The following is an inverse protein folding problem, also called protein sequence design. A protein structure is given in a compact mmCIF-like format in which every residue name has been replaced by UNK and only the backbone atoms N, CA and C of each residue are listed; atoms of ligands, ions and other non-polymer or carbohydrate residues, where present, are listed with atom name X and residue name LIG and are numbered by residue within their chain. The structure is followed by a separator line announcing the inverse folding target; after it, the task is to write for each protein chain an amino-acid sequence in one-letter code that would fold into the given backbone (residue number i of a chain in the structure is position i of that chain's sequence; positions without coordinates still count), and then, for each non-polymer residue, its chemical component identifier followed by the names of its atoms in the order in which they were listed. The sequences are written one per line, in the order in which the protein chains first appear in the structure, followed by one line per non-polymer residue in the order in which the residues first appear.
data_IF_351103019467
#
_entry.id   IF_351103019467
#
_cell.length_a   1.000
_cell.length_b   1.000
_cell.length_c   1.000
_cell.angle_alpha   90.00
_cell.angle_beta   90.00
_cell.angle_gamma   90.00
#
_symmetry.space_group_name_H-M   'P 1'
#
loop_
_entity.id
_entity.type
_entity.pdbx_description
1 polymer ?
#
# COMPACT_ATOMS: atom_id res chain seq x y z
N UNK A 1 5.41 22.18 -31.68
CA UNK A 1 4.15 21.53 -31.26
C UNK A 1 3.27 21.39 -32.65
N UNK A 2 2.29 20.75 -33.02
CA UNK A 2 1.44 20.71 -33.93
C UNK A 2 0.05 21.54 -33.63
N UNK A 3 0.15 22.42 -34.73
CA UNK A 3 -1.78 23.22 -34.28
C UNK A 3 -2.81 22.11 -33.39
N UNK A 4 -2.91 20.63 -34.12
CA UNK A 4 -4.19 19.70 -33.50
C UNK A 4 -3.50 19.56 -31.96
N UNK A 5 -2.11 19.52 -31.51
CA UNK A 5 -1.58 19.17 -29.89
C UNK A 5 -2.28 20.46 -29.26
N UNK A 6 -2.58 21.53 -29.86
CA UNK A 6 -2.84 22.83 -28.88
C UNK A 6 -4.51 22.68 -28.95
N UNK A 7 -5.11 22.10 -30.19
CA UNK A 7 -6.46 22.24 -30.05
C UNK A 7 -7.10 21.40 -29.40
N UNK A 8 -6.62 19.94 -29.30
CA UNK A 8 -6.91 18.97 -27.81
C UNK A 8 -7.00 19.49 -26.57
N UNK A 9 -5.79 20.44 -26.47
CA UNK A 9 -5.66 20.83 -25.06
C UNK A 9 -6.69 21.92 -24.51
N UNK A 10 -7.08 23.19 -25.71
CA UNK A 10 -8.41 23.46 -25.56
C UNK A 10 -9.60 22.77 -25.63
N UNK A 11 -9.76 21.81 -25.58
CA UNK A 11 -11.38 21.15 -25.92
C UNK A 11 -10.99 20.61 -24.22
N UNK A 12 -9.91 19.74 -24.12
CA UNK A 12 -9.98 19.27 -22.70
C UNK A 12 -10.37 20.04 -21.41
N UNK A 13 -9.77 21.02 -21.59
CA UNK A 13 -9.84 22.65 -20.66
C UNK A 13 -10.69 22.99 -20.74
N UNK A 14 -11.82 23.12 -22.16
CA UNK A 14 -13.34 23.44 -21.85
C UNK A 14 -13.84 22.39 -21.22
N UNK A 15 -13.71 21.27 -21.56
CA UNK A 15 -14.71 19.94 -21.05
C UNK A 15 -14.27 19.73 -19.09
N UNK A 16 -13.24 20.15 -18.91
CA UNK A 16 -13.11 20.21 -17.23
C UNK A 16 -13.94 21.42 -16.78
N UNK A 17 -13.93 22.41 -17.55
CA UNK A 17 -14.04 23.65 -16.62
C UNK A 17 -15.54 23.61 -17.03
N UNK A 18 -16.51 22.89 -17.86
CA UNK A 18 -18.04 23.14 -17.53
C UNK A 18 -18.40 21.38 -16.51
N UNK A 19 -17.47 20.56 -16.64
CA UNK A 19 -17.61 19.81 -15.81
C UNK A 19 -17.34 20.32 -14.14
N UNK A 20 -16.73 21.06 -14.17
CA UNK A 20 -16.66 21.79 -12.60
C UNK A 20 -17.74 22.40 -12.25
N UNK A 21 -18.49 23.34 -13.28
CA UNK A 21 -19.85 23.69 -12.89
C UNK A 21 -20.93 22.99 -12.99
N UNK A 22 -20.93 21.88 -12.83
CA UNK A 22 -22.39 21.25 -12.76
C UNK A 22 -22.88 21.05 -13.95
N UNK A 23 -22.80 21.08 -15.40
CA UNK A 23 -23.42 21.53 -16.67
C UNK A 23 -22.94 20.35 -17.28
N UNK A 24 -23.57 19.14 -16.43
CA UNK A 24 -23.16 17.76 -17.55
C UNK A 24 -23.90 17.36 -18.62
N UNK A 25 -25.41 17.72 -18.76
CA UNK A 25 -25.93 17.77 -20.39
C UNK A 25 -24.83 18.24 -21.44
N UNK A 26 -24.76 19.81 -21.17
CA UNK A 26 -24.19 19.98 -22.17
C UNK A 26 -22.73 19.99 -22.15
N UNK A 27 -21.97 19.13 -21.39
CA UNK A 27 -20.63 18.48 -21.17
C UNK A 27 -20.96 17.51 -22.66
N UNK A 28 -21.99 16.60 -22.04
CA UNK A 28 -21.97 15.50 -23.27
C UNK A 28 -22.55 15.73 -24.87
N UNK A 29 -23.29 16.77 -24.71
CA UNK A 29 -23.67 17.74 -26.02
C UNK A 29 -22.72 18.03 -26.92
N UNK A 30 -21.82 18.60 -26.24
CA UNK A 30 -20.39 19.53 -26.84
C UNK A 30 -19.47 18.32 -27.26
N UNK A 31 -19.66 17.18 -26.60
CA UNK A 31 -18.08 16.04 -26.68
C UNK A 31 -18.94 15.42 -28.01
N UNK A 32 -20.42 15.28 -28.40
CA UNK A 32 -21.03 14.80 -29.28
C UNK A 32 -20.72 14.97 -30.55
N UNK A 33 -20.84 16.67 -30.28
CA UNK A 33 -20.59 17.10 -31.66
C UNK A 33 -18.86 17.51 -32.00
N UNK A 34 -18.01 17.69 -31.31
CA UNK A 34 -16.91 17.24 -31.89
C UNK A 34 -16.42 15.80 -31.83
N UNK A 35 -16.99 14.89 -31.63
CA UNK A 35 -17.35 13.53 -32.36
C UNK A 35 -17.50 13.57 -33.93
N UNK A 36 -19.06 14.26 -33.67
CA UNK A 36 -19.15 14.24 -34.90
C UNK A 36 -18.32 15.07 -36.49
N UNK A 37 -17.88 16.10 -35.57
CA UNK A 37 -17.07 16.90 -36.94
C UNK A 37 -15.90 16.18 -36.74
N UNK A 38 -15.26 15.79 -35.33
CA UNK A 38 -13.92 14.59 -36.04
C UNK A 38 -14.72 13.16 -36.99
N UNK A 39 -15.30 12.89 -36.85
CA UNK A 39 -16.23 11.99 -37.76
C UNK A 39 -16.02 12.44 -39.23
N UNK A 40 -16.59 13.58 -38.90
CA UNK A 40 -17.26 14.34 -40.49
C UNK A 40 -15.57 14.45 -41.49
N UNK A 41 -14.62 14.91 -40.59
CA UNK A 41 -13.26 15.60 -41.03
C UNK A 41 -12.40 14.11 -41.39
N UNK A 42 -12.55 13.55 -40.38
CA UNK A 42 -11.51 11.82 -40.43
C UNK A 42 -12.70 10.49 -41.55
N UNK A 43 -13.71 10.77 -41.38
CA UNK A 43 -14.67 9.98 -42.51
C UNK A 43 -15.29 9.97 -43.72
N UNK A 44 -14.77 11.53 -44.38
CA UNK A 44 -15.11 12.17 -45.15
C UNK A 44 -16.02 11.23 -46.37
N UNK A 45 -17.32 11.25 -46.17
CA UNK A 45 -18.34 10.78 -47.37
C UNK A 45 -19.08 12.07 -47.95
N UNK A 46 -18.03 12.03 -49.24
CA UNK A 46 -18.47 12.41 -50.23
C UNK A 46 -18.42 11.91 -51.72
N UNK A 47 -19.14 11.15 -52.12
CA UNK A 47 -19.13 9.66 -53.77
C UNK A 47 -17.53 9.44 -53.86
N UNK A 48 -17.48 8.77 -54.81
CA UNK A 48 -16.15 7.06 -54.87
C UNK A 48 -15.37 7.79 -55.52
N UNK A 49 -14.22 7.23 -55.10
CA UNK A 49 -13.23 6.14 -56.41
C UNK A 49 -13.32 4.92 -56.15
N UNK A 50 -13.73 4.28 -57.36
CA UNK A 50 -12.84 2.86 -57.78
C UNK A 50 -12.10 2.20 -57.35
N UNK A 51 -12.05 1.04 -56.46
CA UNK A 51 -10.78 0.38 -56.59
C UNK A 51 -9.81 0.59 -55.87
N UNK A 52 -9.17 0.59 -54.29
CA UNK A 52 -8.26 0.18 -53.58
C UNK A 52 -8.12 0.81 -51.90
N UNK A 53 -7.32 -0.17 -51.27
CA UNK A 53 -7.36 -0.05 -50.14
C UNK A 53 -8.29 -0.69 -49.13
N UNK A 54 -8.92 -1.99 -49.06
CA UNK A 54 -9.42 -3.11 -47.78
C UNK A 54 -8.02 -3.69 -47.40
N UNK A 55 -7.03 -3.74 -47.91
CA UNK A 55 -5.98 -4.71 -47.63
C UNK A 55 -5.60 -4.64 -46.04
N UNK A 56 -5.19 -3.07 -45.46
CA UNK A 56 -4.61 -2.85 -44.74
C UNK A 56 -4.77 -2.52 -43.30
N UNK A 57 -6.25 -2.82 -43.01
CA UNK A 57 -6.62 -2.93 -41.32
C UNK A 57 -6.98 -4.22 -41.06
N UNK A 58 -7.51 -4.88 -42.07
CA UNK A 58 -7.82 -6.23 -41.45
C UNK A 58 -6.50 -7.25 -41.39
N UNK A 59 -5.03 -6.37 -41.79
CA UNK A 59 -3.89 -7.76 -41.34
C UNK A 59 -3.44 -6.80 -40.60
N UNK A 60 -3.75 -5.27 -40.09
CA UNK A 60 -3.37 -4.86 -38.58
C UNK A 60 -3.89 -5.98 -37.55
N UNK A 61 -5.17 -6.03 -37.34
CA UNK A 61 -5.55 -6.40 -36.47
C UNK A 61 -5.83 -8.25 -36.45
N UNK A 62 -5.62 -8.94 -37.53
CA UNK A 62 -5.26 -9.90 -37.14
C UNK A 62 -3.51 -10.73 -36.69
N UNK A 63 -2.83 -9.38 -37.27
CA UNK A 63 -1.52 -9.47 -36.81
C UNK A 63 -1.45 -10.00 -35.73
N UNK A 64 -2.25 -8.37 -34.90
CA UNK A 64 -1.97 -7.94 -33.45
C UNK A 64 -2.90 -9.41 -32.70
N UNK A 65 -3.72 -9.84 -33.15
CA UNK A 65 -4.55 -11.32 -32.32
C UNK A 65 -3.91 -12.07 -32.49
N UNK A 66 -3.26 -12.45 -33.31
CA UNK A 66 -2.40 -13.94 -33.68
C UNK A 66 -0.79 -13.66 -32.44
N UNK A 67 -0.63 -11.86 -32.53
CA UNK A 67 0.90 -12.05 -31.56
C UNK A 67 0.87 -12.01 -29.96
N UNK A 68 -0.86 -11.72 -30.07
CA UNK A 68 -0.87 -11.52 -28.57
C UNK A 68 -1.56 -13.31 -28.23
N UNK A 69 -1.71 -14.15 -28.99
CA UNK A 69 -1.97 -15.21 -28.69
C UNK A 69 -0.62 -16.22 -28.81
N UNK A 70 -0.17 -16.23 -29.54
CA UNK A 70 1.47 -16.40 -29.59
C UNK A 70 2.28 -16.65 -28.56
N UNK A 71 2.18 -15.04 -27.84
CA UNK A 71 2.55 -14.34 -26.78
C UNK A 71 2.50 -15.03 -25.28
N UNK A 72 1.11 -15.31 -25.18
CA UNK A 72 0.25 -15.92 -24.00
C UNK A 72 0.57 -17.65 -24.15
N UNK A 73 0.53 -17.83 -25.30
CA UNK A 73 1.19 -19.04 -25.43
C UNK A 73 2.18 -19.89 -24.50
N UNK A 74 3.43 -18.70 -24.97
CA UNK A 74 4.97 -19.16 -25.01
C UNK A 74 4.81 -18.49 -23.17
N UNK A 75 4.18 -17.49 -22.96
CA UNK A 75 3.84 -17.77 -21.33
C UNK A 75 3.80 -18.68 -20.31
N UNK A 76 1.95 -18.93 -20.51
CA UNK A 76 1.80 -20.33 -20.26
C UNK A 76 2.71 -21.57 -20.20
N UNK A 77 3.65 -21.73 -20.84
CA UNK A 77 4.63 -22.75 -21.30
C UNK A 77 5.77 -22.66 -20.15
N UNK A 78 6.72 -21.54 -20.48
CA UNK A 78 7.32 -21.02 -19.52
C UNK A 78 7.11 -21.19 -18.00
N UNK A 79 5.45 -20.62 -17.44
CA UNK A 79 4.41 -20.46 -16.56
C UNK A 79 4.47 -22.16 -16.04
N UNK A 80 4.40 -22.95 -16.73
CA UNK A 80 4.00 -24.35 -16.44
C UNK A 80 5.75 -25.46 -16.36
N UNK A 81 6.16 -24.78 -17.03
CA UNK A 81 7.63 -25.52 -16.89
C UNK A 81 8.25 -25.02 -16.04
N UNK A 82 8.33 -23.85 -15.31
CA UNK A 82 8.82 -23.27 -14.01
C UNK A 82 8.18 -23.69 -12.48
N UNK A 83 6.69 -24.23 -12.67
CA UNK A 83 5.77 -24.57 -11.43
C UNK A 83 6.10 -25.85 -11.08
N UNK A 84 6.38 -26.56 -12.32
CA UNK A 84 6.51 -28.39 -12.51
C UNK A 84 8.13 -28.53 -11.90
N UNK A 85 9.32 -27.66 -12.36
CA UNK A 85 10.63 -27.50 -11.66
C UNK A 85 10.68 -27.06 -10.07
N UNK A 86 9.93 -26.24 -9.62
CA UNK A 86 10.17 -25.93 -8.25
C UNK A 86 8.88 -26.03 -7.39
N UNK A 87 9.00 -26.27 -6.05
CA UNK A 87 8.04 -26.92 -4.75
C UNK A 87 7.81 -25.83 -4.28
N UNK A 88 6.52 -25.41 -3.83
CA UNK A 88 6.19 -24.26 -3.15
C UNK A 88 5.48 -25.04 -1.90
N UNK A 89 6.57 -24.60 -0.51
CA UNK A 89 6.17 -24.96 0.55
C UNK A 89 4.95 -23.95 1.38
N UNK A 90 3.79 -24.57 1.52
CA UNK A 90 2.55 -23.58 1.57
C UNK A 90 2.95 -22.66 3.02
N UNK A 91 3.64 -22.87 3.95
CA UNK A 91 4.00 -22.59 5.41
C UNK A 91 4.49 -21.35 5.18
N UNK A 92 5.91 -20.82 4.14
CA UNK A 92 6.47 -20.18 3.85
C UNK A 92 5.99 -19.27 2.82
N UNK A 93 5.72 -17.97 3.42
CA UNK A 93 5.08 -16.62 2.60
C UNK A 93 6.40 -15.81 2.03
N UNK A 94 7.91 -16.38 2.23
CA UNK A 94 9.23 -15.91 1.71
C UNK A 94 9.10 -16.50 0.26
N UNK A 95 8.52 -17.42 0.14
CA UNK A 95 8.60 -18.41 -1.02
C UNK A 95 8.10 -17.89 -2.01
N UNK A 96 6.79 -17.35 -1.95
CA UNK A 96 6.36 -16.44 -3.41
C UNK A 96 7.02 -15.45 -4.08
N UNK A 97 7.81 -14.68 -2.73
CA UNK A 97 8.38 -13.33 -3.42
C UNK A 97 9.64 -14.03 -3.98
N UNK A 98 10.80 -15.20 -4.23
CA UNK A 98 11.53 -15.47 -4.57
C UNK A 98 11.10 -15.97 -6.04
N UNK A 99 10.06 -17.02 -5.77
CA UNK A 99 9.42 -17.69 -6.93
C UNK A 99 9.39 -16.41 -8.06
N UNK A 100 8.13 -15.25 -7.26
CA UNK A 100 8.28 -14.13 -8.25
C UNK A 100 9.36 -13.38 -9.11
N UNK A 101 10.27 -13.09 -8.60
CA UNK A 101 11.61 -13.08 -8.86
C UNK A 101 12.27 -13.93 -9.63
N UNK A 102 12.03 -14.93 -9.38
CA UNK A 102 13.06 -16.12 -10.36
C UNK A 102 12.17 -16.12 -11.57
N UNK A 103 10.58 -16.18 -11.52
CA UNK A 103 9.80 -16.03 -12.87
C UNK A 103 9.92 -14.68 -13.45
N UNK A 104 10.04 -13.56 -13.15
CA UNK A 104 10.45 -12.49 -13.40
C UNK A 104 11.66 -12.28 -14.29
N UNK A 105 13.31 -13.04 -13.93
CA UNK A 105 13.90 -12.99 -14.36
C UNK A 105 13.52 -13.82 -15.87
N UNK A 106 13.29 -15.55 -16.21
CA UNK A 106 13.24 -16.01 -16.62
C UNK A 106 12.24 -15.38 -18.34
N UNK A 107 11.34 -14.42 -17.41
CA UNK A 107 10.57 -13.90 -18.58
C UNK A 107 11.34 -12.74 -19.46
N UNK A 108 11.98 -11.86 -18.59
CA UNK A 108 13.37 -11.11 -18.86
C UNK A 108 13.99 -11.89 -19.77
N UNK A 109 14.79 -12.56 -19.63
CA UNK A 109 15.44 -13.80 -20.21
C UNK A 109 14.94 -14.35 -21.58
N UNK A 110 13.68 -14.19 -21.71
CA UNK A 110 12.85 -14.89 -22.91
C UNK A 110 12.06 -13.22 -23.85
N UNK A 111 12.87 -12.20 -23.20
CA UNK A 111 12.35 -11.26 -24.22
C UNK A 111 10.86 -10.34 -23.44
N UNK A 112 10.64 -10.91 -22.71
CA UNK A 112 8.96 -9.92 -21.87
C UNK A 112 9.05 -9.44 -21.14
N UNK A 113 8.79 -8.17 -21.29
CA UNK A 113 8.44 -7.19 -19.95
C UNK A 113 7.77 -7.29 -18.82
N UNK A 114 8.45 -6.96 -17.87
CA UNK A 114 7.46 -8.54 -16.26
C UNK A 114 7.50 -7.36 -15.59
N UNK A 115 6.56 -7.17 -14.59
CA UNK A 115 6.55 -6.61 -12.98
C UNK A 115 6.28 -7.52 -12.25
N UNK A 116 6.83 -7.09 -10.85
CA UNK A 116 6.84 -7.78 -9.84
C UNK A 116 5.87 -7.34 -8.79
N UNK A 117 4.40 -8.30 -8.56
CA UNK A 117 3.69 -7.13 -7.87
C UNK A 117 3.10 -7.90 -6.71
N UNK A 118 2.70 -7.18 -5.39
CA UNK A 118 2.13 -8.08 -4.34
C UNK A 118 1.28 -7.21 -3.49
N UNK A 119 1.10 -7.99 -2.66
CA UNK A 119 -0.70 -7.39 -2.24
C UNK A 119 -1.68 -8.86 -1.87
N UNK A 120 -2.65 -8.32 -1.32
CA UNK A 120 -3.39 -9.65 -1.02
C UNK A 120 -4.42 -9.47 -2.25
N UNK A 121 -4.54 -10.92 -2.66
CA UNK A 121 -5.71 -11.60 -3.48
C UNK A 121 -6.84 -11.73 -3.11
N UNK A 122 -6.84 -12.09 -1.91
CA UNK A 122 -8.69 -12.13 -1.38
C UNK A 122 -9.11 -11.39 -0.77
N UNK A 123 -8.42 -10.51 -0.53
CA UNK A 123 -8.95 -8.63 0.21
C UNK A 123 -9.01 -7.85 -0.75
N UNK A 124 -10.33 -7.36 -1.31
CA UNK A 124 -9.95 -5.51 -1.89
C UNK A 124 -9.54 -4.70 -1.20
N UNK A 125 -8.53 -3.70 -1.28
CA UNK A 125 -7.93 -2.48 -0.44
C UNK A 125 -7.20 -2.58 0.68
N UNK A 126 -6.38 -3.99 0.67
CA UNK A 126 -5.71 -4.31 1.91
C UNK A 126 -4.77 -3.80 1.57
N UNK A 127 -3.84 -3.36 3.36
CA UNK A 127 -3.41 -2.60 3.67
C UNK A 127 -1.83 -3.30 3.86
N UNK A 128 -1.11 -2.35 3.80
CA UNK A 128 0.49 -3.38 3.52
C UNK A 128 0.37 -3.84 4.96
N UNK A 129 0.18 -3.92 5.69
CA UNK A 129 0.24 -5.17 6.83
C UNK A 129 -0.59 -6.40 6.03
N UNK A 130 -1.30 -6.18 5.20
CA UNK A 130 -2.27 -7.41 5.09
C UNK A 130 -1.88 -7.78 3.84
N UNK A 131 -0.78 -7.58 3.25
CA UNK A 131 0.09 -7.98 1.92
C UNK A 131 0.33 -9.45 2.54
N UNK A 132 0.14 -10.29 1.14
CA UNK A 132 -0.04 -12.06 1.68
C UNK A 132 0.60 -12.81 0.52
N UNK A 133 1.19 -12.40 -0.62
CA UNK A 133 0.95 -12.44 -1.57
C UNK A 133 1.93 -12.12 -2.58
N UNK A 134 3.01 -12.69 -3.75
CA UNK A 134 3.23 -11.87 -4.70
C UNK A 134 3.31 -13.05 -5.96
N UNK A 135 3.63 -12.03 -7.01
CA UNK A 135 3.16 -12.89 -8.44
C UNK A 135 3.93 -11.83 -9.57
N UNK A 136 3.60 -12.22 -10.11
CA UNK A 136 4.13 -11.35 -12.01
C UNK A 136 3.56 -11.19 -12.97
N UNK A 137 3.39 -9.59 -13.20
CA UNK A 137 2.32 -9.23 -13.86
C UNK A 137 3.17 -9.04 -15.81
N UNK A 138 2.73 -10.09 -16.68
CA UNK A 138 3.73 -9.74 -18.09
C UNK A 138 3.11 -8.75 -19.04
N UNK A 139 3.73 -8.13 -19.53
CA UNK A 139 3.41 -7.25 -21.07
C UNK A 139 2.96 -8.22 -22.13
N UNK A 140 1.40 -8.41 -22.53
CA UNK A 140 1.04 -9.12 -23.61
C UNK A 140 1.13 -8.05 -25.09
N UNK A 141 0.79 -7.14 -24.95
CA UNK A 141 0.33 -6.05 -25.78
C UNK A 141 1.06 -4.35 -25.13
N UNK A 142 1.25 -3.39 -25.83
CA UNK A 142 1.68 -1.82 -25.31
C UNK A 142 0.31 -1.68 -24.15
N UNK A 143 0.83 -1.51 -22.75
CA UNK A 143 0.28 -1.37 -21.66
C UNK A 143 -0.97 -2.26 -20.88
N UNK A 144 -0.69 -3.44 -21.95
CA UNK A 144 -1.79 -4.63 -21.28
C UNK A 144 -0.91 -5.90 -20.67
N UNK A 145 -1.37 -5.85 -19.42
CA UNK A 145 -0.86 -6.76 -18.43
C UNK A 145 -1.38 -8.28 -18.58
N UNK A 146 -0.64 -9.27 -18.51
CA UNK A 146 -1.55 -10.66 -17.91
C UNK A 146 -0.77 -11.04 -16.46
N UNK A 147 -1.87 -11.76 -15.58
CA UNK A 147 -1.09 -11.92 -14.27
C UNK A 147 -0.43 -13.21 -14.02
N UNK A 148 0.51 -13.55 -13.38
CA UNK A 148 1.06 -14.90 -13.72
C UNK A 148 1.23 -15.28 -12.04
N UNK A 149 0.18 -16.18 -11.89
CA UNK A 149 0.30 -17.18 -10.79
C UNK A 149 1.54 -17.88 -10.42
N UNK A 150 2.43 -17.55 -9.82
CA UNK A 150 3.57 -18.53 -9.85
C UNK A 150 4.03 -19.49 -9.15
N UNK A 151 3.45 -19.54 -7.45
CA UNK A 151 3.29 -20.31 -7.19
C UNK A 151 2.38 -21.28 -7.07
N UNK A 152 0.99 -20.96 -7.84
CA UNK A 152 -0.33 -21.57 -8.58
C UNK A 152 0.01 -22.35 -9.81
N UNK A 153 1.56 -21.85 -10.75
CA UNK A 153 1.56 -21.69 -12.05
C UNK A 153 0.49 -22.18 -12.94
N UNK A 154 -0.26 -20.73 -12.93
CA UNK A 154 -1.70 -20.68 -13.92
C UNK A 154 -1.19 -19.24 -13.85
N UNK A 155 -2.33 -18.88 -15.67
CA UNK A 155 -2.29 -17.20 -15.56
C UNK A 155 -4.09 -16.93 -15.06
N UNK A 156 -4.24 -15.87 -14.47
CA UNK A 156 -5.21 -15.21 -13.82
C UNK A 156 -5.45 -13.58 -14.97
N UNK A 157 -6.28 -14.08 -15.35
CA UNK A 157 -7.18 -12.92 -16.10
C UNK A 157 -7.83 -12.03 -15.09
N UNK A 158 -8.31 -10.68 -15.44
CA UNK A 158 -9.08 -9.33 -14.73
C UNK A 158 -10.14 -9.72 -14.66
N UNK A 159 -11.19 -10.49 -15.53
CA UNK A 159 -12.26 -10.71 -15.09
C UNK A 159 -12.22 -12.17 -14.22
N UNK A 160 -10.92 -12.76 -13.82
CA UNK A 160 -11.25 -13.94 -12.78
C UNK A 160 -10.95 -12.93 -11.72
N UNK A 161 -10.00 -12.52 -11.05
CA UNK A 161 -10.01 -11.66 -10.43
C UNK A 161 -8.74 -10.70 -10.75
N UNK A 162 -9.92 -9.32 -10.43
CA UNK A 162 -9.55 -8.14 -10.17
C UNK A 162 -7.95 -7.45 -9.47
N UNK A 163 -8.24 -8.12 -8.20
CA UNK A 163 -7.15 -7.87 -7.19
C UNK A 163 -5.27 -7.97 -7.86
N UNK A 164 -5.10 -8.98 -8.55
CA UNK A 164 -3.78 -9.27 -8.92
C UNK A 164 -3.26 -8.08 -10.15
N UNK A 165 -4.52 -6.85 -10.04
CA UNK A 165 -3.89 -5.87 -11.47
C UNK A 165 -3.49 -4.64 -10.03
N UNK A 166 -4.46 -4.68 -9.10
CA UNK A 166 -4.43 -3.22 -8.65
C UNK A 166 -3.43 -2.73 -7.23
N UNK A 167 -2.98 -3.59 -7.06
CA UNK A 167 -1.66 -3.45 -6.12
C UNK A 167 -0.40 -3.12 -6.99
N UNK A 168 0.29 -2.51 -5.58
CA UNK A 168 1.98 -1.76 -6.25
C UNK A 168 2.63 -3.21 -6.74
N UNK A 169 3.23 -2.52 -7.86
CA UNK A 169 4.23 -3.38 -9.23
C UNK A 169 5.49 -2.55 -9.24
N UNK A 170 6.16 -3.49 -9.48
CA UNK A 170 8.10 -3.25 -9.40
C UNK A 170 8.41 -3.81 -10.74
N UNK A 171 9.11 -2.45 -11.83
CA UNK A 171 9.69 -2.82 -12.63
C UNK A 171 10.77 -4.14 -12.58
N UNK A 172 11.30 -4.13 -11.67
CA UNK A 172 12.90 -5.02 -11.20
C UNK A 172 12.86 -5.99 -9.64
N UNK A 173 13.77 -6.96 -10.18
CA UNK A 173 14.02 -7.33 -8.19
C UNK A 173 14.78 -6.29 -7.28
N UNK A 174 15.28 -4.99 -7.73
CA UNK A 174 15.63 -4.23 -6.83
C UNK A 174 14.60 -3.46 -5.93
N UNK A 175 14.01 -2.98 -7.11
CA UNK A 175 13.48 -2.52 -6.41
C UNK A 175 12.25 -3.29 -5.38
N UNK A 176 12.22 -4.45 -6.12
CA UNK A 176 10.67 -5.46 -5.20
C UNK A 176 11.61 -5.30 -3.91
N UNK A 177 12.69 -5.93 -3.94
CA UNK A 177 13.76 -6.44 -2.90
C UNK A 177 13.94 -4.93 -1.50
N UNK A 178 13.89 -3.59 -2.13
CA UNK A 178 13.90 -2.84 -1.38
C UNK A 178 12.63 -2.49 -0.77
N UNK A 179 11.19 -2.70 -1.85
CA UNK A 179 10.14 -2.86 -0.91
C UNK A 179 9.94 -3.77 0.36
N UNK A 180 9.79 -5.29 0.22
CA UNK A 180 10.44 -6.18 1.35
C UNK A 180 10.91 -5.52 2.45
N UNK A 181 12.53 -5.06 1.52
CA UNK A 181 13.74 -4.09 3.46
C UNK A 181 12.69 -3.42 3.92
N UNK A 182 11.91 -2.51 3.49
CA UNK A 182 11.12 -1.37 3.89
C UNK A 182 9.70 -1.94 4.88
N UNK A 183 9.64 -3.22 4.03
CA UNK A 183 8.24 -4.01 4.71
C UNK A 183 8.11 -4.29 6.00
N UNK A 184 9.68 -4.94 6.09
CA UNK A 184 10.52 -6.07 7.05
C UNK A 184 10.52 -5.02 8.37
N UNK A 185 11.08 -3.56 8.53
CA UNK A 185 11.15 -2.93 9.01
C UNK A 185 10.01 -2.43 9.60
N UNK A 186 9.12 -2.12 8.92
CA UNK A 186 7.75 -1.67 9.27
C UNK A 186 6.96 -2.78 10.29
N UNK A 187 7.11 -3.95 9.94
CA UNK A 187 6.64 -5.05 11.25
C UNK A 187 7.83 -4.62 12.08
N UNK A 188 9.02 -4.64 12.17
CA UNK A 188 9.28 -4.49 13.28
C UNK A 188 9.26 -3.52 14.43
N UNK A 189 8.21 -2.04 13.40
CA UNK A 189 8.35 -1.40 14.35
C UNK A 189 6.79 -1.15 14.73
N UNK A 190 5.56 -1.47 14.59
CA UNK A 190 4.76 -2.12 14.79
C UNK A 190 4.57 -2.99 16.16
N UNK A 191 5.75 -4.20 15.81
CA UNK A 191 6.08 -5.00 17.35
C UNK A 191 6.31 -4.22 18.54
N UNK A 192 7.04 -3.32 17.80
CA UNK A 192 8.10 -2.39 19.05
C UNK A 192 6.87 -1.25 20.43
N UNK A 193 6.08 -1.16 18.81
CA UNK A 193 5.02 0.00 19.18
C UNK A 193 3.38 -0.98 20.52
N UNK A 194 3.70 -1.65 20.33
CA UNK A 194 2.08 -2.54 20.68
C UNK A 194 3.27 -2.96 21.90
N UNK A 195 4.79 -3.26 22.06
CA UNK A 195 4.94 -3.57 23.45
C UNK A 195 5.27 -2.20 24.25
N UNK A 196 5.77 -1.03 23.44
CA UNK A 196 5.66 0.24 24.49
C UNK A 196 4.07 0.71 24.52
N UNK A 197 3.60 0.44 24.13
CA UNK A 197 2.00 0.81 24.52
C UNK A 197 1.37 -0.30 25.49
N UNK A 198 1.88 -1.52 25.37
CA UNK A 198 1.69 -2.34 26.91
C UNK A 198 2.11 -2.00 27.84
N UNK A 199 3.22 -1.72 27.84
CA UNK A 199 3.67 -1.30 29.05
C UNK A 199 3.71 0.00 29.40
N UNK A 200 3.19 0.62 28.65
CA UNK A 200 2.86 2.18 29.19
C UNK A 200 1.43 1.86 29.96
N UNK A 201 0.31 0.74 29.52
CA UNK A 201 -0.26 0.72 30.19
C UNK A 201 -0.76 -0.23 31.33
N UNK A 202 0.62 -0.77 31.65
CA UNK A 202 1.05 -1.33 32.54
C UNK A 202 1.54 -0.48 33.45
N UNK A 203 2.21 0.16 33.37
CA UNK A 203 3.07 1.34 34.52
C UNK A 203 1.91 2.34 34.88
N UNK A 204 1.20 3.18 33.85
CA UNK A 204 -0.26 3.72 34.11
C UNK A 204 -1.09 3.19 35.33
N UNK A 205 -1.30 2.03 35.04
CA UNK A 205 -2.66 1.49 36.10
C UNK A 205 -1.61 1.72 37.43
N UNK A 206 0.15 1.06 37.80
CA UNK A 206 0.65 1.01 38.89
C UNK A 206 0.13 2.90 39.55
N UNK A 207 0.83 3.60 38.50
CA UNK A 207 1.12 5.03 38.52
C UNK A 207 -0.67 5.37 39.13
N UNK A 208 -1.58 5.34 38.38
CA UNK A 208 -2.54 5.47 39.16
C UNK A 208 -3.57 4.67 40.81
N UNK A 209 -2.85 3.72 41.05
CA UNK A 209 -3.20 3.14 42.43
C UNK A 209 -2.31 3.64 43.37
N UNK A 210 -0.90 4.14 42.87
CA UNK A 210 0.22 4.62 43.84
C UNK A 210 -0.30 6.12 44.24
N UNK A 211 -0.91 6.81 43.37
CA UNK A 211 -1.76 8.03 43.64
C UNK A 211 -2.58 7.81 44.63
N UNK A 212 -3.51 6.76 44.26
CA UNK A 212 -5.03 7.04 44.90
C UNK A 212 -4.57 6.79 46.31
N UNK A 213 -3.17 5.56 46.73
CA UNK A 213 -3.07 5.61 48.05
C UNK A 213 -2.07 6.54 48.64
N UNK A 214 -1.19 7.09 48.12
CA UNK A 214 -0.61 8.46 48.27
C UNK A 214 -1.50 9.39 48.55
N UNK A 215 -3.36 9.66 47.94
CA UNK A 215 -3.99 10.73 48.12
C UNK A 215 -5.01 10.23 49.64
N UNK A 216 -4.69 9.06 49.48
CA UNK A 216 -5.63 8.32 51.18
C UNK A 216 -4.79 8.88 52.47
N UNK A 217 -3.37 8.97 51.83
CA UNK A 217 -2.27 9.27 53.13
C UNK A 217 -2.39 10.53 53.46
N UNK A 218 -2.10 11.48 52.11
CA UNK A 218 -2.18 12.66 52.34
C UNK A 218 -3.40 13.02 53.06
N UNK A 219 -4.98 12.77 52.95
CA UNK A 219 -5.84 12.71 54.10
C UNK A 219 -5.75 12.05 55.51
N UNK A 220 -5.20 11.20 55.63
CA UNK A 220 -5.14 10.87 56.87
C UNK A 220 -4.28 11.34 57.91
N UNK A 221 -3.06 11.83 57.06
CA UNK A 221 -1.74 13.16 57.56
C UNK A 221 -2.41 14.52 57.85
N UNK A 222 -3.30 15.03 57.15
CA UNK A 222 -4.16 16.36 57.38
C UNK A 222 -5.23 16.18 58.23
N UNK A 223 -6.21 14.87 58.70
CA UNK A 223 -7.03 14.96 59.27
C UNK A 223 -6.53 14.75 60.98
N UNK A 224 -5.23 14.02 61.14
CA UNK A 224 -4.79 13.74 62.51
C UNK A 224 -3.35 13.73 62.89
N UNK A 225 -2.73 14.29 62.00
CA UNK A 225 -1.42 14.92 62.18
C UNK A 225 -0.57 16.04 61.83
N UNK A 226 -1.68 16.92 60.91
CA UNK A 226 -1.27 18.08 60.64
C UNK A 226 -2.01 19.30 61.38
N UNK A 227 -1.11 20.11 62.17
CA UNK A 227 -0.81 20.92 63.37
C UNK A 227 -0.76 20.74 64.32
N UNK A 228 -0.20 19.43 64.78
CA UNK A 228 0.21 18.56 66.14
C UNK A 228 1.41 19.12 66.25
N UNK A 229 2.13 18.95 67.94
CA UNK A 229 3.64 19.26 67.85
C UNK A 229 4.19 17.78 67.31
N UNK A 230 5.17 17.57 66.63
CA UNK A 230 6.22 16.64 65.80
C UNK A 230 6.30 15.78 67.25
N UNK A 231 5.86 15.74 68.43
CA UNK A 231 6.37 14.59 69.60
C UNK A 231 5.58 13.87 69.44
N UNK A 232 5.05 13.43 68.80
CA UNK A 232 4.07 11.74 68.38
C UNK A 232 4.83 10.97 67.70
N UNK A 233 6.35 10.01 67.45
CA UNK A 233 6.95 9.07 67.03
C UNK A 233 5.96 8.84 65.67
N UNK A 234 4.58 8.83 66.11
CA UNK A 234 4.07 7.70 65.00
C UNK A 234 3.62 8.97 64.13
N UNK A 235 3.63 10.65 64.15
CA UNK A 235 3.25 11.25 62.91
C UNK A 235 4.74 11.27 62.23
N UNK A 236 5.80 11.39 62.51
CA UNK A 236 7.36 11.41 62.00
C UNK A 236 7.75 10.23 61.49
N UNK A 237 7.07 9.05 61.40
CA UNK A 237 7.45 8.17 60.64
C UNK A 237 6.21 8.23 60.15
N UNK A 238 5.48 8.49 60.14
CA UNK A 238 3.85 8.62 58.99
C UNK A 238 4.17 9.24 57.98
N UNK A 239 5.24 10.69 57.99
CA UNK A 239 5.78 11.50 57.39
C UNK A 239 6.69 11.14 56.19
N UNK A 240 7.57 10.38 56.91
CA UNK A 240 8.74 9.39 56.26
C UNK A 240 7.87 8.26 54.91
N UNK A 241 7.33 7.62 55.55
CA UNK A 241 5.99 6.91 54.91
C UNK A 241 5.53 7.67 53.72
N UNK A 242 4.87 8.74 53.83
CA UNK A 242 4.30 9.48 53.25
C UNK A 242 5.52 10.49 51.73
N UNK A 243 6.48 10.97 52.25
CA UNK A 243 7.61 11.07 51.45
C UNK A 243 7.86 9.67 50.46
N UNK A 244 8.27 8.36 50.73
CA UNK A 244 8.72 7.35 50.31
C UNK A 244 7.57 7.22 49.29
N UNK A 245 5.80 7.35 49.51
CA UNK A 245 4.77 7.11 48.51
C UNK A 245 5.12 8.44 47.18
N UNK A 246 5.14 9.68 47.89
CA UNK A 246 5.45 10.70 47.04
C UNK A 246 6.44 10.40 45.95
N UNK A 247 7.36 9.76 46.57
CA UNK A 247 8.50 9.31 45.25
C UNK A 247 8.50 8.19 44.43
N UNK A 248 7.32 7.55 45.19
CA UNK A 248 7.08 6.21 43.93
C UNK A 248 6.14 7.31 42.70
N UNK A 249 5.24 8.11 43.35
CA UNK A 249 4.67 8.23 41.96
C UNK A 249 5.29 9.15 41.03
N UNK A 250 6.26 10.05 41.66
CA UNK A 250 7.09 11.21 41.05
C UNK A 250 7.86 9.98 39.73
N UNK A 251 8.17 9.06 41.02
CA UNK A 251 9.33 7.97 40.08
C UNK A 251 8.10 7.10 38.48
N UNK A 252 6.79 6.89 38.89
CA UNK A 252 6.22 6.15 37.87
C UNK A 252 5.64 7.32 36.58
N UNK A 253 5.40 8.52 37.06
CA UNK A 253 5.47 9.34 36.26
C UNK A 253 6.05 9.51 35.48
N UNK A 254 7.35 9.92 35.57
CA UNK A 254 9.07 9.71 35.42
C UNK A 254 9.10 8.77 33.96
N UNK A 255 8.39 7.59 34.39
CA UNK A 255 8.53 6.33 33.88
C UNK A 255 7.73 6.65 32.26
N UNK A 256 6.38 7.06 32.56
CA UNK A 256 4.77 7.20 31.41
C UNK A 256 5.73 8.49 30.73
N UNK A 257 6.26 9.51 31.22
CA UNK A 257 6.76 10.23 30.38
C UNK A 257 8.15 10.13 29.40
N UNK A 258 8.46 9.28 29.71
CA UNK A 258 9.56 8.77 28.99
C UNK A 258 9.05 7.65 27.59
N UNK A 259 7.98 6.73 28.01
CA UNK A 259 7.50 5.62 27.44
C UNK A 259 6.55 6.42 26.48
N UNK A 260 6.22 7.59 26.51
CA UNK A 260 5.01 8.45 25.89
C UNK A 260 6.21 9.18 24.79
N UNK A 261 7.16 9.34 25.05
CA UNK A 261 8.19 9.71 24.30
C UNK A 261 8.55 8.97 23.38
N UNK A 262 8.81 7.82 23.76
CA UNK A 262 8.84 6.64 22.86
C UNK A 262 7.79 6.13 21.70
N UNK A 263 7.15 5.95 22.44
CA UNK A 263 5.88 5.91 21.90
C UNK A 263 5.66 6.96 20.76
N UNK A 264 5.74 8.33 20.69
CA UNK A 264 5.50 9.17 19.62
C UNK A 264 6.81 9.12 18.55
N UNK A 265 8.38 8.86 19.22
CA UNK A 265 9.25 8.68 18.33
C UNK A 265 8.89 7.49 17.28
N UNK A 266 8.26 6.78 17.45
CA UNK A 266 8.23 5.32 16.60
C UNK A 266 7.19 5.65 15.71
N UNK A 267 6.07 6.41 16.52
CA UNK A 267 4.94 6.82 15.44
C UNK A 267 5.48 7.43 14.44
N UNK A 268 6.76 8.46 14.75
CA UNK A 268 7.11 9.22 13.82
C UNK A 268 8.19 8.49 12.69
N UNK A 269 8.51 7.60 13.15
CA UNK A 269 9.81 6.51 12.40
C UNK A 269 8.36 5.80 11.24
N UNK A 270 7.67 5.25 12.23
CA UNK A 270 6.62 4.35 11.16
C UNK A 270 5.82 5.26 9.94
N UNK A 271 5.65 6.56 10.09
CA UNK A 271 5.08 7.10 8.78
C UNK A 271 5.89 7.54 8.24
N UNK A 272 7.40 8.13 8.63
CA UNK A 272 8.26 8.12 7.85
C UNK A 272 8.69 6.85 6.77
N UNK A 273 8.57 5.93 7.49
CA UNK A 273 9.13 4.66 6.47
C UNK A 273 7.78 4.18 6.04
N UNK A 274 6.19 4.63 6.28
CA UNK A 274 4.79 4.68 5.16
C UNK A 274 4.97 5.48 3.71
N UNK A 275 5.40 6.14 4.10
CA UNK A 275 6.11 7.43 3.03
C UNK A 275 6.69 7.36 2.53
N UNK A 276 8.17 6.16 2.32
CA UNK A 276 9.17 5.66 2.26
C UNK A 276 8.76 4.33 1.08
N UNK A 277 7.50 4.06 1.48
CA UNK A 277 6.96 2.67 1.01
C UNK A 277 6.42 3.10 -0.53
N UNK A 278 5.36 4.19 0.29
CA UNK A 278 4.71 4.76 -1.02
C UNK A 278 4.95 5.36 -2.11
N UNK A 279 6.20 5.93 -2.01
CA UNK A 279 7.35 6.70 -2.77
C UNK A 279 8.07 5.84 -3.86
N UNK A 280 7.54 4.14 -3.57
CA UNK A 280 8.24 3.20 -4.15
C UNK A 280 6.99 3.07 -5.98
N UNK A 281 5.90 3.21 -5.31
CA UNK A 281 5.07 2.79 -6.32
C UNK A 281 3.89 3.81 -6.68
N UNK A 282 4.43 5.21 -6.74
CA UNK A 282 3.83 6.58 -6.73
C UNK A 282 4.76 7.22 -8.31
#
# INVERSE_FOLDING_TARGET
MSRWTSLMFLVIFIAYLLFKRGYWDDVQNTLEQIVDELNWVFLGKGKPPEEREEATIITTTTVTIQVSNSKITKIKELLEEYHKTHTYSLPDLFVCEDMAIEFWNILETNGFNAKIAVGNIDKENADISEYNHAWVLVEVEPFKYLACEVTGGYIVYYENNPNYYKYPSFDNPAEFKKFRQLREKYFEILWELENLKSRYNYVYNEYKQAVSEYNDMVDYWNNYCAGKPLYYDSCLEYNRRLEEKSNEVNYLKGVLDSLSYQIQEEENNLNSLVSQIEALYT
#
